data_IF_810901293579
#
_entry.id   IF_810901293579
#
_cell.length_a   1.000
_cell.length_b   1.000
_cell.length_c   1.000
_cell.angle_alpha   90.00
_cell.angle_beta   90.00
_cell.angle_gamma   90.00
#
_symmetry.space_group_name_H-M   'P 1'
#
loop_
_entity.id
_entity.type
_entity.pdbx_description
1 polymer ?
#
# COMPACT_ATOMS: atom_id res chain seq x y z
N UNK A 1 -10.56 -3.89 -0.44
CA UNK A 1 -9.60 -3.23 -0.21
C UNK A 1 -9.02 -2.29 -1.35
N UNK A 2 -8.51 -2.48 -2.59
CA UNK A 2 -8.44 -1.97 -3.78
C UNK A 2 -9.06 -0.82 -3.94
N UNK A 3 -10.26 -0.93 -3.80
CA UNK A 3 -11.27 0.54 -3.93
C UNK A 3 -10.99 1.90 -3.00
N UNK A 4 -10.51 1.15 -1.57
CA UNK A 4 -10.26 2.06 -0.39
C UNK A 4 -8.64 2.74 -0.66
N UNK A 5 -8.26 1.96 -1.55
CA UNK A 5 -6.57 2.74 -1.79
C UNK A 5 -6.57 3.36 -2.72
N UNK A 6 -7.85 3.16 -4.17
CA UNK A 6 -7.58 4.33 -4.92
C UNK A 6 -8.30 5.71 -3.89
N UNK A 7 -9.25 5.27 -3.56
CA UNK A 7 -10.14 6.28 -2.71
C UNK A 7 -8.70 7.33 -1.73
N UNK A 8 -8.22 6.33 -1.00
CA UNK A 8 -7.18 7.53 -0.29
C UNK A 8 -6.14 8.21 -0.98
N UNK A 9 -5.77 7.56 -2.11
CA UNK A 9 -4.61 7.95 -3.31
C UNK A 9 -5.02 9.50 -4.07
N UNK A 10 -6.62 9.18 -4.00
CA UNK A 10 -7.57 10.30 -4.51
C UNK A 10 -7.41 11.77 -3.36
N UNK A 11 -7.94 10.93 -2.33
CA UNK A 11 -8.18 12.18 -1.22
C UNK A 11 -6.54 13.04 -1.08
N UNK A 12 -5.57 12.86 -0.81
CA UNK A 12 -3.91 13.13 -1.53
C UNK A 12 -3.87 13.82 -2.01
N UNK A 13 -4.56 13.61 -3.15
CA UNK A 13 -4.44 14.26 -4.99
C UNK A 13 -3.59 13.85 -5.43
N UNK A 14 -2.60 12.45 -5.19
CA UNK A 14 -1.96 11.83 -5.63
C UNK A 14 -2.22 11.13 -6.96
N UNK A 15 -1.42 11.20 -8.27
CA UNK A 15 -1.90 10.23 -9.05
C UNK A 15 -1.38 8.83 -9.08
N UNK A 16 -1.48 7.76 -9.56
CA UNK A 16 -1.03 6.37 -9.84
C UNK A 16 0.07 6.43 -10.20
N UNK A 17 1.08 7.43 -10.57
CA UNK A 17 2.68 7.26 -10.81
C UNK A 17 3.85 7.88 -9.63
N UNK A 18 2.49 8.25 -8.91
CA UNK A 18 3.05 9.06 -7.61
C UNK A 18 3.66 8.12 -6.68
N UNK A 19 1.89 6.98 -6.68
CA UNK A 19 2.76 6.09 -5.60
C UNK A 19 3.23 4.79 -6.61
N UNK A 20 3.63 5.05 -7.70
CA UNK A 20 4.33 3.84 -8.24
C UNK A 20 5.70 4.09 -7.65
N UNK A 21 5.70 5.42 -8.07
CA UNK A 21 7.44 5.93 -7.69
C UNK A 21 7.73 6.01 -6.11
N UNK A 22 7.00 6.16 -5.35
CA UNK A 22 6.90 5.58 -3.64
C UNK A 22 7.17 4.17 -3.33
N UNK A 23 6.54 3.46 -3.91
CA UNK A 23 6.23 1.91 -3.67
C UNK A 23 7.09 0.88 -4.33
N UNK A 24 8.03 2.00 -5.34
CA UNK A 24 9.19 1.20 -5.64
C UNK A 24 8.38 -0.06 -6.84
N UNK A 25 7.28 0.37 -7.50
CA UNK A 25 7.07 -0.50 -8.50
C UNK A 25 6.12 0.21 -9.60
N UNK A 26 5.78 -0.18 -10.57
CA UNK A 26 5.48 0.07 -11.67
C UNK A 26 3.67 0.30 -11.47
N UNK A 27 3.29 1.66 -12.22
CA UNK A 27 1.92 2.13 -12.61
C UNK A 27 1.17 1.19 -12.66
N UNK A 28 0.97 0.05 -13.43
CA UNK A 28 0.60 -0.90 -13.82
C UNK A 28 -0.38 -1.89 -12.25
N UNK A 29 1.13 -2.20 -12.11
CA UNK A 29 1.29 -3.11 -10.47
C UNK A 29 -0.10 -1.94 -9.92
N UNK A 30 -0.08 -0.53 -9.35
CA UNK A 30 -0.69 0.23 -8.80
C UNK A 30 -1.86 0.15 -9.12
N UNK A 31 -2.43 -0.21 -10.64
CA UNK A 31 -3.66 0.14 -11.28
C UNK A 31 -4.59 -1.60 -10.95
N UNK A 32 -3.30 -2.50 -11.08
CA UNK A 32 -3.89 -4.05 -10.50
C UNK A 32 -4.19 -4.11 -8.85
N UNK A 33 -3.41 -3.41 -7.71
CA UNK A 33 -3.68 -3.29 -6.80
C UNK A 33 -5.14 -1.93 -6.56
N UNK A 34 -5.71 -1.31 -7.04
CA UNK A 34 -6.84 -0.55 -6.99
C UNK A 34 -7.90 -1.35 -7.22
N UNK A 35 -7.64 -2.67 -8.61
CA UNK A 35 -8.93 -3.12 -8.73
C UNK A 35 -9.17 -4.33 -8.40
N UNK A 36 -8.19 -4.14 -7.04
CA UNK A 36 -8.68 -6.00 -6.78
C UNK A 36 -7.71 -7.48 -6.90
N UNK A 37 -6.98 -6.78 -7.80
CA UNK A 37 -6.39 -8.30 -8.91
C UNK A 37 -5.84 -9.26 -8.02
N UNK A 38 -6.14 -10.32 -7.35
CA UNK A 38 -5.96 -11.66 -6.52
C UNK A 38 -4.03 -12.34 -7.02
N UNK A 39 -3.58 -11.76 -8.01
CA UNK A 39 -2.75 -12.09 -8.72
C UNK A 39 -0.88 -11.33 -7.44
N UNK A 40 -1.70 -9.84 -7.62
CA UNK A 40 -0.73 -9.09 -6.61
C UNK A 40 -0.50 -9.74 -5.68
N UNK A 41 0.88 -9.56 -5.35
CA UNK A 41 1.54 -10.29 -4.27
C UNK A 41 1.12 -9.44 -2.73
N UNK A 42 0.89 -9.99 -1.58
CA UNK A 42 0.80 -8.91 -0.43
C UNK A 42 1.88 -8.39 -0.08
N UNK A 43 2.84 -8.77 -0.52
CA UNK A 43 4.19 -7.60 0.06
C UNK A 43 3.94 -5.90 -1.15
N UNK A 44 3.35 -6.53 -2.26
CA UNK A 44 3.10 -5.28 -3.19
C UNK A 44 2.00 -4.32 -2.46
N UNK A 45 0.90 -5.33 -1.92
CA UNK A 45 -0.13 -4.15 -1.19
C UNK A 45 0.40 -3.48 -0.21
N UNK A 46 1.46 -3.96 0.65
CA UNK A 46 1.66 -3.49 1.84
C UNK A 46 2.98 -1.95 1.37
N UNK A 47 3.53 -2.14 0.48
CA UNK A 47 4.26 -1.23 -0.35
C UNK A 47 3.35 -0.34 -0.75
N UNK A 48 2.42 -0.33 -1.34
CA UNK A 48 1.06 0.79 -1.63
C UNK A 48 0.78 1.54 -0.42
N UNK A 49 0.08 0.70 0.25
CA UNK A 49 -0.34 0.93 1.66
C UNK A 49 0.90 2.29 2.35
N UNK A 50 1.54 1.70 2.18
CA UNK A 50 3.03 2.37 3.08
C UNK A 50 3.31 3.72 1.88
N UNK A 51 3.10 3.71 0.97
CA UNK A 51 3.49 5.29 0.25
C UNK A 51 2.07 5.92 -0.23
N UNK A 52 1.32 5.21 0.45
CA UNK A 52 0.03 6.16 0.73
C UNK A 52 -0.05 7.25 2.22
N UNK A 53 0.68 6.82 2.61
CA UNK A 53 0.85 7.23 4.07
C UNK A 53 2.35 7.45 4.49
N UNK A 54 2.98 7.72 3.61
CA UNK A 54 4.28 8.72 3.88
C UNK A 54 3.72 10.21 4.77
N UNK A 55 3.17 10.96 4.26
CA UNK A 55 2.43 11.76 5.00
C UNK A 55 1.72 11.57 5.74
N UNK A 56 1.89 10.77 6.60
CA UNK A 56 0.69 10.53 8.03
C UNK A 56 1.22 9.71 8.84
N UNK A 57 1.24 9.80 10.24
CA UNK A 57 1.38 8.61 11.05
C UNK A 57 1.66 7.29 10.70
N UNK A 58 2.73 6.99 10.18
CA UNK A 58 2.62 5.52 9.58
C UNK A 58 2.71 4.93 10.92
N UNK A 59 3.32 4.98 11.90
CA UNK A 59 3.32 4.35 13.37
C UNK A 59 2.00 3.96 13.84
N UNK A 60 0.79 5.04 13.46
CA UNK A 60 -0.64 4.94 13.92
C UNK A 60 -1.26 3.80 13.30
N UNK A 61 -0.93 3.72 11.93
CA UNK A 61 -1.32 2.95 10.46
C UNK A 61 -0.83 1.17 11.22
N UNK A 62 0.70 0.79 11.59
CA UNK A 62 1.46 -0.02 11.67
C UNK A 62 0.44 -0.58 12.91
N UNK A 63 0.12 0.12 14.17
CA UNK A 63 -0.33 -0.45 15.31
C UNK A 63 -1.93 -0.51 15.08
N UNK A 64 -1.97 -0.21 14.05
CA UNK A 64 -3.78 -0.40 14.02
C UNK A 64 -3.99 -1.34 13.16
N UNK A 65 -3.47 -1.62 11.86
CA UNK A 65 -3.65 -2.63 10.52
C UNK A 65 -3.01 -3.86 10.98
N UNK A 66 -4.15 -4.93 11.46
CA UNK A 66 -3.13 -6.41 11.86
C UNK A 66 -2.97 -6.71 10.40
N UNK A 67 -3.01 -6.76 9.53
CA UNK A 67 -2.02 -6.67 7.86
C UNK A 67 -0.92 -6.26 8.25
N UNK A 68 -0.52 -5.32 8.62
CA UNK A 68 0.91 -4.83 8.56
C UNK A 68 1.54 -5.48 9.63
N UNK A 69 0.92 -5.85 10.58
CA UNK A 69 1.46 -6.09 11.65
C UNK A 69 1.98 -7.98 11.64
N UNK A 70 1.22 -8.79 10.52
CA UNK A 70 1.34 -9.69 10.19
C UNK A 70 2.73 -10.26 9.33
N UNK A 71 2.81 -8.85 8.47
CA UNK A 71 3.83 -8.62 7.73
C UNK A 71 5.32 -8.33 7.89
N UNK A 72 5.32 -7.72 8.86
CA UNK A 72 6.39 -6.79 9.94
C UNK A 72 7.04 -7.98 10.70
N UNK A 73 5.99 -9.06 11.51
CA UNK A 73 6.33 -9.87 12.09
C UNK A 73 7.29 -11.15 11.40
N UNK A 74 6.43 -11.36 10.06
CA UNK A 74 7.13 -12.37 9.17
C UNK A 74 8.32 -12.11 8.89
N UNK A 75 8.62 -10.88 8.42
CA UNK A 75 9.39 -10.02 8.06
C UNK A 75 10.66 -10.58 9.26
N UNK A 76 10.75 -9.73 10.57
CA UNK A 76 11.78 -10.26 12.17
C UNK A 76 11.83 -11.80 12.01
N UNK A 77 10.87 -12.44 11.51
CA UNK A 77 10.85 -13.56 11.62
C UNK A 77 12.06 -14.66 10.84
N UNK A 78 12.25 -14.08 9.88
CA UNK A 78 13.16 -14.41 8.70
C UNK A 78 14.83 -14.64 9.20
#
# INVERSE_FOLDING_TARGET
MGEQIKLARKRRHLTMQDIADRATVTRLTVSKVEHGDPTVAIGIFARVLYALNLDNDIKLIAENDPLGRNLQDAELKK
#
